data_IF_166429288498
#
_entry.id   IF_166429288498
#
_cell.length_a   1.000
_cell.length_b   1.000
_cell.length_c   1.000
_cell.angle_alpha   90.00
_cell.angle_beta   90.00
_cell.angle_gamma   90.00
#
_symmetry.space_group_name_H-M   'P 1'
#
loop_
_entity.id
_entity.type
_entity.pdbx_description
1 polymer ?
#
# COMPACT_ATOMS: atom_id res chain seq x y z
N UNK A 1 -13.72 -12.74 -8.91
CA UNK A 1 -14.32 -11.22 -8.80
C UNK A 1 -13.00 -10.35 -9.91
N UNK A 2 -13.03 -9.64 -11.05
CA UNK A 2 -12.48 -9.04 -11.91
C UNK A 2 -11.37 -7.54 -11.07
N UNK A 3 -10.33 -7.72 -11.63
CA UNK A 3 -9.83 -6.15 -11.42
C UNK A 3 -10.56 -5.15 -11.72
N UNK A 4 -10.85 -4.13 -10.88
CA UNK A 4 -12.00 -3.38 -11.26
C UNK A 4 -10.73 -2.36 -12.02
N UNK A 5 -11.75 -1.79 -12.87
CA UNK A 5 -11.17 -0.82 -14.05
C UNK A 5 -10.41 0.36 -13.20
N UNK A 6 -9.81 0.93 -14.06
CA UNK A 6 -8.58 2.12 -13.14
C UNK A 6 -9.89 3.59 -12.85
N UNK A 7 -10.91 3.34 -13.61
CA UNK A 7 -11.93 4.30 -13.74
C UNK A 7 -12.70 4.02 -12.37
N UNK A 8 -12.94 3.02 -12.07
CA UNK A 8 -13.59 2.22 -11.17
C UNK A 8 -13.20 2.51 -9.64
N UNK A 9 -11.57 1.95 -10.17
CA UNK A 9 -10.92 2.02 -8.51
C UNK A 9 -10.77 3.63 -8.34
N UNK A 10 -10.52 4.92 -8.85
CA UNK A 10 -10.16 6.17 -9.38
C UNK A 10 -11.48 6.76 -8.86
N UNK A 11 -12.39 6.19 -9.14
CA UNK A 11 -14.40 6.97 -8.72
C UNK A 11 -14.02 6.03 -6.80
N UNK A 12 -13.45 5.07 -6.70
CA UNK A 12 -14.01 4.31 -5.74
C UNK A 12 -13.17 5.05 -4.47
N UNK A 13 -11.92 5.50 -4.63
CA UNK A 13 -10.73 6.16 -4.21
C UNK A 13 -11.12 7.62 -4.04
N UNK A 14 -11.81 8.15 -4.97
CA UNK A 14 -12.36 9.73 -4.19
C UNK A 14 -13.34 9.27 -3.56
N UNK A 15 -14.41 8.74 -3.75
CA UNK A 15 -15.64 8.74 -2.91
C UNK A 15 -14.92 7.91 -1.33
N UNK A 16 -14.06 7.22 -1.47
CA UNK A 16 -13.29 6.93 0.10
C UNK A 16 -12.62 8.26 0.81
N UNK A 17 -12.36 9.25 0.02
CA UNK A 17 -11.24 10.41 0.46
C UNK A 17 -12.93 11.05 1.04
N UNK A 18 -13.66 11.51 0.32
CA UNK A 18 -14.82 12.31 0.67
C UNK A 18 -15.10 11.54 2.05
N UNK A 19 -15.69 10.32 1.96
CA UNK A 19 -16.09 10.20 3.68
C UNK A 19 -15.29 10.21 4.35
N UNK A 20 -13.84 9.59 4.18
CA UNK A 20 -12.86 10.29 5.34
C UNK A 20 -13.05 11.51 5.77
N UNK A 21 -12.99 12.58 4.71
CA UNK A 21 -13.51 13.88 5.17
C UNK A 21 -14.42 14.44 5.97
N UNK A 22 -15.43 13.75 5.80
CA UNK A 22 -17.15 14.14 6.27
C UNK A 22 -17.21 13.01 7.54
N UNK A 23 -16.41 12.31 8.20
CA UNK A 23 -15.97 11.83 9.32
C UNK A 23 -17.46 10.76 9.23
N UNK A 24 -17.56 9.82 8.26
CA UNK A 24 -19.05 9.22 7.41
C UNK A 24 -18.52 7.80 7.24
N UNK A 25 -17.27 7.37 8.08
CA UNK A 25 -16.66 6.32 7.47
C UNK A 25 -17.30 5.22 8.77
N UNK A 26 -18.62 4.75 8.92
CA UNK A 26 -18.99 3.78 9.41
C UNK A 26 -18.43 2.81 10.30
N UNK A 27 -18.18 1.96 8.91
CA UNK A 27 -17.49 0.85 8.94
C UNK A 27 -16.00 0.92 8.46
N UNK A 28 -14.84 1.65 8.66
CA UNK A 28 -13.84 1.48 8.26
C UNK A 28 -13.44 1.39 6.95
N UNK A 29 -14.49 0.99 6.15
CA UNK A 29 -13.92 1.02 4.56
C UNK A 29 -13.31 1.66 3.97
N UNK A 30 -13.14 2.98 4.11
CA UNK A 30 -12.90 4.36 3.73
C UNK A 30 -11.28 4.50 3.98
N UNK A 31 -11.05 4.09 5.44
CA UNK A 31 -10.13 4.18 6.28
C UNK A 31 -8.96 2.65 5.37
N UNK A 32 -9.89 1.27 5.44
CA UNK A 32 -9.82 -0.17 5.14
C UNK A 32 -8.67 0.53 3.49
N UNK A 33 -9.88 0.35 2.73
CA UNK A 33 -9.29 0.87 0.85
C UNK A 33 -8.48 1.53 0.75
N UNK A 34 -8.09 2.59 1.45
CA UNK A 34 -7.30 3.62 1.03
C UNK A 34 -6.02 3.72 1.49
N UNK A 35 -5.92 3.04 2.77
CA UNK A 35 -4.86 1.86 3.11
C UNK A 35 -4.07 1.09 2.65
N UNK A 36 -5.49 -0.05 2.14
CA UNK A 36 -5.02 -1.08 0.93
C UNK A 36 -4.58 -0.64 -0.23
N UNK A 37 -4.89 0.41 -0.76
CA UNK A 37 -4.53 1.09 -2.02
C UNK A 37 -3.44 1.75 -1.85
N UNK A 38 -2.87 2.24 -0.80
CA UNK A 38 -1.30 2.74 -0.54
C UNK A 38 -0.62 1.56 -0.64
N UNK A 39 -0.48 0.39 0.15
CA UNK A 39 0.27 -0.86 0.23
C UNK A 39 0.38 -1.28 -0.93
N UNK A 40 -0.68 -1.11 -1.72
CA UNK A 40 -0.84 -1.88 -3.20
C UNK A 40 0.39 -1.78 -4.41
N UNK A 41 0.59 -0.48 -4.42
CA UNK A 41 1.38 0.12 -4.91
C UNK A 41 2.95 -0.42 -4.86
N UNK A 42 3.43 -0.55 -3.36
CA UNK A 42 4.91 -0.97 -2.86
C UNK A 42 5.35 -2.40 -2.94
N UNK A 43 4.11 -3.37 -3.36
CA UNK A 43 3.60 -4.75 -3.73
C UNK A 43 4.26 -5.04 -5.15
N UNK A 44 3.32 -4.06 -5.96
CA UNK A 44 3.57 -4.08 -7.00
C UNK A 44 5.18 -3.68 -7.54
N UNK A 45 5.64 -2.98 -6.53
CA UNK A 45 7.02 -2.83 -7.60
C UNK A 45 8.19 -3.69 -6.90
N UNK A 46 7.57 -4.38 -5.56
CA UNK A 46 8.25 -5.43 -5.34
C UNK A 46 7.97 -6.58 -6.02
N UNK A 47 7.11 -6.93 -7.06
CA UNK A 47 6.84 -7.93 -7.44
C UNK A 47 7.44 -7.40 -9.07
N UNK A 48 7.94 -6.69 -9.38
CA UNK A 48 8.80 -6.42 -10.54
C UNK A 48 9.46 -6.20 -10.36
N UNK A 49 10.67 -5.89 -9.08
CA UNK A 49 11.88 -5.91 -8.83
C UNK A 49 12.21 -7.58 -8.30
N UNK A 50 11.51 -8.34 -7.74
CA UNK A 50 11.29 -9.72 -7.62
C UNK A 50 11.45 -10.51 -9.28
N UNK A 51 10.08 -10.55 -10.06
CA UNK A 51 10.16 -10.51 -11.37
C UNK A 51 11.71 -10.46 -12.39
N UNK A 52 12.36 -8.77 -11.86
CA UNK A 52 13.38 -8.82 -12.90
C UNK A 52 14.45 -9.49 -11.93
N UNK A 53 14.62 -9.51 -11.19
CA UNK A 53 15.83 -10.74 -10.33
C UNK A 53 15.64 -12.32 -10.71
N UNK A 54 14.39 -12.51 -10.85
CA UNK A 54 14.44 -13.98 -11.17
C UNK A 54 14.81 -14.15 -12.58
N UNK A 55 13.98 -13.45 -13.71
CA UNK A 55 14.97 -13.38 -14.92
C UNK A 55 15.72 -12.71 -15.30
N UNK A 56 16.68 -11.70 -14.55
CA UNK A 56 18.28 -11.38 -15.54
C UNK A 56 18.96 -11.81 -14.42
N UNK A 57 18.74 -12.54 -13.59
CA UNK A 57 20.15 -13.85 -12.85
C UNK A 57 21.10 -13.15 -12.24
N UNK A 58 21.07 -13.49 -10.79
CA UNK A 58 21.64 -12.73 -9.32
C UNK A 58 22.68 -12.02 -9.88
N UNK A 59 22.09 -10.58 -10.62
CA UNK A 59 23.29 -9.63 -10.57
C UNK A 59 23.30 -8.56 -9.17
N UNK A 60 24.11 -8.61 -8.58
CA UNK A 60 24.39 -8.17 -7.18
C UNK A 60 23.25 -6.48 -7.26
N UNK A 61 23.31 -5.96 -8.42
CA UNK A 61 22.19 -4.46 -8.42
C UNK A 61 21.02 -4.94 -8.49
N UNK A 62 20.02 -5.94 -8.89
CA UNK A 62 19.15 -6.07 -8.99
C UNK A 62 18.83 -6.72 -7.96
N UNK A 63 19.45 -8.22 -7.21
CA UNK A 63 19.62 -8.25 -6.09
C UNK A 63 19.07 -6.71 -4.87
N UNK A 64 20.42 -5.91 -4.96
CA UNK A 64 20.22 -4.74 -3.98
C UNK A 64 19.03 -3.96 -4.03
N UNK A 65 18.56 -3.72 -5.17
CA UNK A 65 17.45 -3.27 -5.37
C UNK A 65 16.28 -4.08 -5.25
N UNK A 66 15.99 -5.05 -5.35
CA UNK A 66 14.95 -6.19 -4.58
C UNK A 66 15.30 -5.44 -2.90
N UNK A 67 16.26 -5.87 -2.45
CA UNK A 67 16.38 -5.73 -0.81
C UNK A 67 16.46 -4.39 -0.33
N UNK A 68 16.32 -2.96 -0.96
CA UNK A 68 16.02 -1.70 -0.92
C UNK A 68 14.37 -1.55 -1.06
N UNK A 69 13.95 -2.63 -1.87
CA UNK A 69 13.01 -2.49 -1.95
C UNK A 69 11.98 -2.73 -1.08
N UNK A 70 12.17 -4.13 -0.29
CA UNK A 70 11.96 -4.70 0.51
C UNK A 70 11.76 -3.79 1.93
N UNK A 71 12.99 -3.80 1.90
CA UNK A 71 13.23 -2.84 3.39
C UNK A 71 12.58 -1.52 3.37
N UNK A 72 12.32 -0.68 2.46
CA UNK A 72 11.18 0.31 2.02
C UNK A 72 9.93 -0.06 2.78
N UNK A 73 9.21 -0.92 1.58
CA UNK A 73 7.81 -1.80 2.50
C UNK A 73 7.56 -2.12 3.83
N UNK A 74 8.51 -2.47 4.42
CA UNK A 74 8.82 -2.69 6.09
C UNK A 74 8.78 -1.89 6.34
N UNK A 75 9.79 -0.54 6.26
CA UNK A 75 9.93 0.69 7.02
C UNK A 75 8.21 1.45 6.94
N UNK A 76 7.49 1.30 5.90
CA UNK A 76 6.18 2.01 5.55
C UNK A 76 4.98 1.08 6.02
N UNK A 77 5.25 0.03 6.08
CA UNK A 77 4.29 -0.79 7.30
C UNK A 77 4.15 -0.47 8.67
N UNK A 78 5.85 -0.14 9.05
CA UNK A 78 5.76 0.14 10.50
C UNK A 78 5.52 1.10 10.88
N UNK A 79 5.83 2.56 9.41
CA UNK A 79 4.95 3.60 10.15
C UNK A 79 3.40 3.88 10.00
N UNK A 80 2.88 3.08 9.41
CA UNK A 80 1.64 2.95 9.52
C UNK A 80 1.38 2.32 10.10
N UNK A 81 1.64 0.92 10.50
CA UNK A 81 1.22 0.51 11.68
C UNK A 81 1.39 1.23 13.40
N UNK A 82 2.33 2.01 13.46
CA UNK A 82 2.46 3.14 14.68
C UNK A 82 1.40 4.25 14.74
N UNK A 83 1.15 4.68 13.53
CA UNK A 83 0.16 5.70 12.89
C UNK A 83 -1.00 5.07 13.84
N UNK A 84 -1.45 3.70 13.75
CA UNK A 84 -3.00 3.48 14.54
C UNK A 84 -2.47 3.79 15.96
N UNK A 85 -1.55 3.08 16.26
CA UNK A 85 -1.07 2.58 17.59
C UNK A 85 -1.07 4.26 18.52
N UNK A 86 -0.85 5.32 17.73
CA UNK A 86 -0.84 6.52 18.29
C UNK A 86 -2.29 6.84 18.59
N UNK A 87 -3.42 6.61 17.99
CA UNK A 87 -4.60 7.35 18.13
C UNK A 87 -5.46 6.66 18.92
N UNK A 88 -4.67 5.43 19.27
CA UNK A 88 -5.39 4.86 20.89
C UNK A 88 -5.43 5.21 21.98
N UNK A 89 -4.21 6.49 22.39
CA UNK A 89 -3.43 6.88 23.38
C UNK A 89 -3.90 7.97 24.28
N UNK A 90 -4.90 8.34 24.30
CA UNK A 90 -5.49 9.52 24.77
C UNK A 90 -6.85 9.30 25.30
N UNK A 91 -7.37 8.91 26.31
CA UNK A 91 -8.80 8.98 27.29
C UNK A 91 -8.42 9.16 28.62
#
# INVERSE_FOLDING_TARGET
MSKPTDIELKTALVAAGTMKEHDKDPFYIAKSLLNHNFRLKYYEELLTAADRYMNHGLAEHERMKLLRCIEKIKEEETRISKSDSDSFGLE
#
